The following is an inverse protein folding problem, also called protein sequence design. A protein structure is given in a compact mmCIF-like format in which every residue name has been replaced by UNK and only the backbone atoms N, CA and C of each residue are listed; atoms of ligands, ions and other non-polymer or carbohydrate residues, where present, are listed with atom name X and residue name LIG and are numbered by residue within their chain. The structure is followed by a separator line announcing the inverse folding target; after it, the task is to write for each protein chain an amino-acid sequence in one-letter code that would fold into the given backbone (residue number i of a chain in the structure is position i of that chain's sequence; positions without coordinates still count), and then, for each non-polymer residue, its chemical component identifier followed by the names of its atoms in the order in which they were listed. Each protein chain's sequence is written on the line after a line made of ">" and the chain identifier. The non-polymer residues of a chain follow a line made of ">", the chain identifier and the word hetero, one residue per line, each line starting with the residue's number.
data_IF_626141387849
#
_entry.id   IF_626141387849
#
_cell.length_a   1.000
_cell.length_b   1.000
_cell.length_c   1.000
_cell.angle_alpha   90.00
_cell.angle_beta   90.00
_cell.angle_gamma   90.00
#
_symmetry.space_group_name_H-M   'P 1'
#
loop_
_entity.id
_entity.type
_entity.pdbx_description
1 polymer ?
#
# COMPACT_ATOMS: atom_id res chain seq x y z
N UNK A 1 -13.20 16.70 -20.33
CA UNK A 1 -12.44 16.23 -19.68
C UNK A 1 -10.65 16.32 -19.00
N UNK A 2 -10.29 17.33 -19.99
CA UNK A 2 -8.83 18.00 -19.58
C UNK A 2 -9.10 18.56 -17.99
N UNK A 3 -10.05 19.43 -17.79
CA UNK A 3 -10.94 20.12 -16.83
C UNK A 3 -11.21 19.35 -15.34
N UNK A 4 -11.25 17.91 -15.49
CA UNK A 4 -11.43 17.28 -14.60
C UNK A 4 -10.47 16.79 -13.76
N UNK A 5 -9.12 16.51 -14.66
CA UNK A 5 -8.22 15.90 -14.50
C UNK A 5 -7.51 17.34 -13.78
N UNK A 6 -7.40 17.80 -14.49
CA UNK A 6 -6.20 19.67 -13.70
C UNK A 6 -6.90 19.55 -12.44
N UNK A 7 -8.50 19.35 -12.28
CA UNK A 7 -8.87 19.44 -10.69
C UNK A 7 -8.51 18.57 -10.00
N UNK A 8 -8.24 17.14 -10.10
CA UNK A 8 -7.72 16.10 -9.09
C UNK A 8 -6.36 16.12 -8.81
N UNK A 9 -5.59 16.84 -10.07
CA UNK A 9 -4.11 16.77 -9.78
C UNK A 9 -3.82 18.02 -8.87
N UNK A 10 -4.40 19.19 -9.07
CA UNK A 10 -4.98 20.36 -8.27
C UNK A 10 -5.16 20.47 -6.66
N UNK A 11 -6.09 19.22 -6.37
CA UNK A 11 -6.93 19.28 -5.21
C UNK A 11 -5.41 18.12 -4.74
N UNK A 12 -5.07 17.10 -5.49
CA UNK A 12 -3.63 16.35 -4.72
C UNK A 12 -2.44 17.41 -4.52
N UNK A 13 -2.37 18.19 -5.38
CA UNK A 13 -1.67 19.12 -5.00
C UNK A 13 -1.72 20.28 -3.80
N UNK A 14 -2.62 20.43 -3.68
CA UNK A 14 -3.80 21.78 -2.94
C UNK A 14 -3.84 20.45 -1.61
N UNK A 15 -4.25 19.25 -1.14
CA UNK A 15 -3.66 18.73 0.03
C UNK A 15 -2.61 18.26 0.41
N UNK A 16 -1.68 18.30 -0.47
CA UNK A 16 0.06 17.90 -0.44
C UNK A 16 0.39 19.36 -0.07
N UNK A 17 0.08 20.40 -0.16
CA UNK A 17 0.61 21.77 0.62
C UNK A 17 -0.07 22.65 1.40
N UNK A 18 -1.18 21.85 2.02
CA UNK A 18 -2.00 22.54 3.63
C UNK A 18 -1.77 21.88 4.60
N UNK A 19 -0.27 21.06 4.76
CA UNK A 19 -0.44 20.33 5.47
C UNK A 19 1.04 21.52 6.55
N UNK A 20 0.73 22.46 6.67
CA UNK A 20 1.45 23.73 7.09
C UNK A 20 1.06 24.45 8.33
N UNK A 21 0.66 23.63 9.43
CA UNK A 21 0.28 23.87 10.88
C UNK A 21 1.13 23.22 11.54
N UNK A 22 2.01 24.19 12.70
CA UNK A 22 2.73 24.20 14.12
C UNK A 22 1.66 22.65 14.98
N UNK A 23 2.27 21.76 15.40
CA UNK A 23 2.10 21.31 17.00
C UNK A 23 3.09 20.47 16.85
N UNK A 24 3.43 20.45 18.30
CA UNK A 24 4.98 20.21 19.38
C UNK A 24 4.83 18.15 19.59
N UNK A 25 6.13 18.08 19.49
CA UNK A 25 6.42 16.85 19.02
C UNK A 25 5.91 15.27 19.62
N UNK A 26 4.54 14.59 19.15
CA UNK A 26 4.53 13.37 19.55
C UNK A 26 5.79 12.81 18.58
N UNK A 27 6.26 11.99 19.25
CA UNK A 27 7.37 11.02 18.28
C UNK A 27 6.65 10.05 17.38
N UNK A 28 6.19 10.29 16.65
CA UNK A 28 5.86 10.18 15.36
C UNK A 28 7.31 9.97 14.58
N UNK A 29 8.06 9.09 14.29
CA UNK A 29 9.31 9.29 13.03
C UNK A 29 8.54 9.13 11.67
N UNK A 30 8.50 10.54 11.61
CA UNK A 30 8.26 10.98 10.17
C UNK A 30 8.75 9.82 8.68
N UNK A 31 7.65 9.06 8.05
CA UNK A 31 8.32 8.47 6.89
C UNK A 31 8.93 8.85 5.87
N UNK A 32 10.12 9.44 5.65
CA UNK A 32 11.27 9.92 4.64
C UNK A 32 10.21 9.73 3.01
N UNK A 33 10.28 10.89 2.31
CA UNK A 33 10.09 10.77 1.15
C UNK A 33 10.70 9.21 0.13
N UNK A 34 11.94 9.26 0.35
CA UNK A 34 12.88 8.04 -0.10
C UNK A 34 11.65 6.53 0.35
N UNK A 35 11.59 6.38 1.74
CA UNK A 35 10.91 5.51 2.07
C UNK A 35 9.32 4.84 1.67
N UNK A 36 8.74 6.16 1.75
CA UNK A 36 7.16 6.35 0.90
C UNK A 36 7.42 5.88 -0.58
N UNK A 37 8.40 6.30 -1.32
CA UNK A 37 8.77 5.60 -2.78
C UNK A 37 8.97 3.89 -2.52
N UNK A 38 9.82 3.77 -1.67
CA UNK A 38 10.13 2.40 -2.02
C UNK A 38 8.85 1.12 -1.86
N UNK A 39 8.14 2.17 -0.35
CA UNK A 39 7.08 1.32 -0.17
C UNK A 39 5.99 1.15 -1.25
N UNK A 40 5.73 2.31 -1.81
CA UNK A 40 4.84 2.40 -3.07
C UNK A 40 5.26 1.38 -4.11
N UNK A 41 6.59 1.61 -4.43
CA UNK A 41 7.09 0.49 -5.54
C UNK A 41 6.74 -0.97 -5.09
N UNK A 42 7.11 -1.12 -3.86
CA UNK A 42 6.86 -2.69 -3.70
C UNK A 42 5.63 -2.74 -3.64
N UNK A 43 4.59 -2.20 -2.89
CA UNK A 43 3.04 -2.48 -3.46
C UNK A 43 2.80 -2.94 -4.96
N UNK A 44 3.26 -2.14 -5.51
CA UNK A 44 3.31 -1.61 -7.19
C UNK A 44 3.88 -2.83 -7.87
N UNK A 45 5.17 -3.38 -7.25
CA UNK A 45 5.84 -4.79 -8.02
C UNK A 45 5.16 -5.41 -7.35
N UNK A 46 4.50 -5.98 -6.45
CA UNK A 46 3.56 -7.19 -5.99
C UNK A 46 2.61 -7.02 -6.42
N UNK A 47 1.67 -6.07 -6.98
CA UNK A 47 0.63 -5.85 -8.20
C UNK A 47 0.68 -6.61 -9.23
N UNK A 48 1.94 -6.05 -9.67
CA UNK A 48 2.55 -6.48 -10.96
C UNK A 48 2.45 -7.96 -11.39
N UNK A 49 3.42 -8.53 -9.99
CA UNK A 49 3.64 -9.78 -10.17
C UNK A 49 2.25 -10.80 -9.99
N UNK A 50 1.25 -10.33 -9.34
CA UNK A 50 -0.05 -10.94 -8.75
C UNK A 50 -0.63 -10.57 -10.43
N UNK A 51 -0.86 -9.65 -10.77
CA UNK A 51 -1.45 -9.73 -12.12
C UNK A 51 -1.33 -10.66 -13.14
N UNK A 52 0.33 -10.83 -13.30
CA UNK A 52 0.90 -11.79 -14.66
C UNK A 52 0.91 -12.82 -14.16
N UNK A 53 0.70 -13.71 -13.12
CA UNK A 53 0.78 -14.74 -12.41
C UNK A 53 -0.60 -15.22 -12.35
N UNK A 54 -1.67 -14.42 -12.31
CA UNK A 54 -2.83 -14.95 -12.09
C UNK A 54 -4.00 -14.30 -13.26
N UNK A 55 -3.67 -13.77 -14.09
CA UNK A 55 -4.19 -13.29 -15.59
C UNK A 55 -3.57 -13.84 -16.97
N UNK A 56 -2.71 -14.62 -16.45
CA UNK A 56 -1.70 -15.51 -18.13
C UNK A 56 -3.22 -15.37 -19.22
N UNK A 57 -4.26 -16.02 -18.90
CA UNK A 57 -5.17 -16.41 -20.29
C UNK A 57 -5.38 -14.90 -20.57
N UNK A 58 -5.82 -13.81 -19.94
CA UNK A 58 -6.34 -13.12 -20.27
C UNK A 58 -5.34 -12.09 -21.02
N UNK A 59 -4.02 -11.96 -20.42
CA UNK A 59 -2.75 -11.31 -20.89
C UNK A 59 -2.67 -11.86 -22.37
N UNK A 60 -2.48 -13.08 -22.17
CA UNK A 60 -2.39 -13.96 -23.62
C UNK A 60 -3.70 -12.83 -25.04
N UNK A 61 -4.68 -13.39 -24.72
CA UNK A 61 -6.08 -13.06 -25.40
C UNK A 61 -6.15 -11.36 -25.43
N UNK A 62 -5.67 -10.70 -24.91
CA UNK A 62 -6.56 -9.28 -25.01
C UNK A 62 -5.36 -8.64 -24.64
N UNK A 63 -4.27 -8.54 -24.41
CA UNK A 63 -2.47 -8.02 -23.66
C UNK A 63 -2.05 -7.37 -25.03
N UNK A 64 -2.06 -6.37 -24.94
CA UNK A 64 -1.18 -5.30 -25.96
C UNK A 64 -1.02 -4.14 -25.52
N UNK A 65 -0.13 -3.50 -25.57
CA UNK A 65 0.20 -1.96 -25.84
C UNK A 65 -0.98 -0.77 -25.95
N UNK A 66 -1.57 -1.55 -27.47
CA UNK A 66 -2.66 -0.58 -27.83
C UNK A 66 -3.62 -0.79 -26.97
N UNK A 67 -4.15 -1.89 -26.33
CA UNK A 67 -5.42 -2.07 -25.61
C UNK A 67 -4.89 -1.42 -24.02
N UNK A 68 -3.84 -1.58 -23.70
CA UNK A 68 -3.23 -1.07 -22.58
C UNK A 68 -3.76 0.59 -22.41
N UNK A 69 -3.22 0.98 -23.62
CA UNK A 69 -3.09 2.94 -24.05
C UNK A 69 -5.27 2.97 -24.14
N UNK A 70 -5.55 2.50 -25.04
CA UNK A 70 -7.12 2.73 -25.58
C UNK A 70 -7.64 2.13 -23.78
N UNK A 71 -7.66 1.56 -23.09
CA UNK A 71 -8.59 0.82 -22.19
C UNK A 71 -8.48 2.29 -20.80
N UNK A 72 -7.14 2.38 -20.50
CA UNK A 72 -7.22 3.54 -19.90
C UNK A 72 -7.76 4.78 -19.80
N UNK A 73 -7.93 5.49 -21.02
CA UNK A 73 -9.12 6.70 -21.62
C UNK A 73 -10.32 6.19 -21.38
N UNK A 74 -10.74 5.27 -20.85
CA UNK A 74 -12.20 4.56 -21.48
C UNK A 74 -12.83 3.91 -20.99
N UNK A 75 -12.92 4.83 -18.95
CA UNK A 75 -13.33 4.18 -17.82
C UNK A 75 -14.98 3.30 -18.14
N UNK A 76 -15.81 2.68 -17.33
CA UNK A 76 -16.99 2.37 -17.61
C UNK A 76 -17.42 1.55 -16.11
N UNK A 77 -19.11 1.33 -15.62
CA UNK A 77 -19.36 0.76 -14.91
C UNK A 77 -19.45 -0.49 -15.45
N UNK A 78 -18.71 -1.57 -14.11
CA UNK A 78 -18.81 -3.17 -14.94
C UNK A 78 -20.10 -3.46 -14.64
N UNK A 79 -20.39 -4.58 -15.41
CA UNK A 79 -21.82 -5.07 -14.99
C UNK A 79 -21.48 -6.91 -14.92
N UNK A 80 -20.15 -7.12 -14.53
CA UNK A 80 -19.87 -8.59 -13.82
C UNK A 80 -20.85 -8.99 -12.61
N UNK A 81 -20.66 -10.01 -12.25
CA UNK A 81 -21.38 -10.24 -10.78
C UNK A 81 -20.88 -9.75 -9.75
N UNK A 82 -21.55 -8.81 -9.09
CA UNK A 82 -21.54 -7.79 -8.44
C UNK A 82 -20.30 -8.13 -7.08
N UNK A 83 -20.96 -9.39 -6.75
CA UNK A 83 -20.29 -10.22 -5.56
C UNK A 83 -18.52 -10.63 -5.70
N UNK A 84 -18.26 -11.02 -6.85
CA UNK A 84 -16.73 -11.78 -6.85
C UNK A 84 -15.90 -10.50 -7.12
N UNK A 85 -15.88 -9.22 -7.68
CA UNK A 85 -15.95 -8.51 -7.63
C UNK A 85 -15.53 -7.88 -6.72
N UNK A 86 -16.32 -7.26 -6.01
CA UNK A 86 -16.30 -6.83 -4.64
C UNK A 86 -15.46 -7.31 -3.67
N UNK A 87 -15.53 -9.01 -3.33
CA UNK A 87 -14.50 -9.40 -2.73
C UNK A 87 -13.40 -9.16 -2.92
N UNK A 88 -12.90 -9.61 -4.55
CA UNK A 88 -11.19 -9.59 -4.36
C UNK A 88 -10.77 -8.07 -4.68
N UNK A 89 -11.77 -6.87 -4.69
CA UNK A 89 -11.05 -5.70 -4.41
C UNK A 89 -11.07 -5.80 -3.17
N UNK A 90 -11.72 -5.84 -2.49
CA UNK A 90 -12.02 -5.74 -1.06
C UNK A 90 -10.59 -6.28 -0.04
N UNK A 91 -9.99 -7.54 -0.40
CA UNK A 91 -9.14 -8.42 -0.22
C UNK A 91 -7.72 -7.46 -0.48
N UNK A 92 -7.80 -7.09 -1.75
CA UNK A 92 -6.87 -6.55 -2.15
C UNK A 92 -6.70 -4.95 -1.69
N UNK A 93 -7.62 -3.62 -1.40
CA UNK A 93 -7.51 -3.05 -0.48
C UNK A 93 -7.02 -3.22 0.71
N UNK A 94 -7.56 -4.25 1.34
CA UNK A 94 -7.20 -4.80 2.93
C UNK A 94 -5.84 -4.98 2.89
N UNK A 95 -4.97 -5.64 1.77
CA UNK A 95 -3.70 -5.66 1.60
C UNK A 95 -2.70 -4.56 1.50
N UNK A 96 -3.01 -3.85 1.23
CA UNK A 96 -2.20 -2.47 0.82
C UNK A 96 -2.47 -1.66 1.50
N UNK A 97 -3.75 -1.61 2.99
CA UNK A 97 -3.71 -1.06 3.85
C UNK A 97 -2.89 -1.37 4.86
N UNK A 98 -3.02 -2.39 5.54
CA UNK A 98 -2.10 -3.52 6.45
C UNK A 98 -0.60 -3.51 6.02
N UNK A 99 -0.27 -3.68 4.85
CA UNK A 99 1.05 -3.33 4.35
C UNK A 99 1.63 -1.70 4.84
N UNK A 100 0.95 -0.43 4.74
CA UNK A 100 1.20 0.92 5.35
C UNK A 100 0.97 0.45 6.29
N UNK A 101 0.28 0.21 6.44
CA UNK A 101 0.07 0.44 8.54
C UNK A 101 1.23 -0.73 8.96
N UNK A 102 1.77 -1.45 8.69
CA UNK A 102 3.10 -2.09 9.14
C UNK A 102 4.51 -1.21 8.85
N UNK A 103 4.37 -0.94 7.83
CA UNK A 103 5.51 0.14 7.64
C UNK A 103 5.61 1.88 8.55
N UNK A 104 4.39 1.67 9.37
CA UNK A 104 4.33 2.82 10.22
C UNK A 104 3.81 4.25 10.02
N UNK A 105 3.02 3.80 9.01
CA UNK A 105 2.36 4.85 8.62
C UNK A 105 0.97 5.19 9.11
N UNK A 106 0.25 6.14 9.82
CA UNK A 106 -1.04 6.44 10.65
C UNK A 106 -2.21 5.80 9.50
N UNK A 107 -3.36 5.77 10.45
CA UNK A 107 -4.18 5.03 9.63
C UNK A 107 -4.93 6.13 8.62
N UNK A 108 -4.79 7.45 8.60
CA UNK A 108 -5.14 8.60 7.30
C UNK A 108 -4.46 7.84 6.42
N UNK A 109 -3.18 8.20 6.86
CA UNK A 109 -1.58 8.02 5.81
C UNK A 109 -2.22 6.86 4.89
N UNK A 110 -2.06 5.56 5.52
CA UNK A 110 -2.44 4.03 4.95
C UNK A 110 -3.44 4.27 4.01
N UNK A 111 -4.66 4.98 4.47
CA UNK A 111 -5.73 5.05 3.77
C UNK A 111 -5.43 5.45 2.00
N UNK A 112 -4.88 7.20 2.63
CA UNK A 112 -4.43 8.20 1.56
C UNK A 112 -3.68 6.94 0.49
N UNK A 113 -2.31 5.76 1.32
CA UNK A 113 -1.46 5.69 0.36
C UNK A 113 -2.57 4.10 -0.31
N UNK A 114 -3.15 3.52 -0.02
CA UNK A 114 -4.08 2.51 -0.40
C UNK A 114 -5.03 3.09 -1.35
N UNK A 115 -5.87 4.13 -1.41
CA UNK A 115 -5.93 5.20 -2.79
C UNK A 115 -5.49 5.03 -3.70
N UNK A 116 -3.85 5.30 -3.20
CA UNK A 116 -3.45 5.67 -4.74
C UNK A 116 -2.83 4.56 -5.24
N UNK A 117 -2.35 3.18 -4.45
CA UNK A 117 -2.10 2.13 -4.81
C UNK A 117 -3.42 1.35 -5.92
N UNK A 118 -4.31 1.79 -5.38
CA UNK A 118 -5.57 1.41 -6.04
C UNK A 118 -5.65 1.69 -7.18
N UNK A 119 -5.74 3.40 -7.43
CA UNK A 119 -5.71 3.68 -9.08
C UNK A 119 -4.61 3.39 -9.97
N UNK A 120 -3.57 3.32 -9.18
CA UNK A 120 -1.90 2.76 -9.49
C UNK A 120 -2.66 1.33 -10.42
N UNK A 121 -2.76 0.09 -10.02
CA UNK A 121 -3.66 -0.63 -10.43
C UNK A 121 -4.92 -0.73 -11.38
N UNK A 122 -5.72 0.04 -11.17
CA UNK A 122 -6.98 0.47 -11.89
C UNK A 122 -6.56 0.79 -13.62
N UNK A 123 -5.60 2.04 -13.34
CA UNK A 123 -5.49 2.71 -14.51
C UNK A 123 -4.46 1.94 -15.37
N UNK A 124 -2.86 1.61 -14.77
CA UNK A 124 -2.04 1.01 -15.15
C UNK A 124 -1.95 -0.63 -15.43
N UNK A 125 -2.39 -1.14 -14.47
CA UNK A 125 -2.08 -2.80 -14.49
C UNK A 125 -3.57 -3.48 -15.33
N UNK A 126 -4.74 -3.37 -14.97
CA UNK A 126 -5.80 -3.71 -15.12
C UNK A 126 -6.34 -3.43 -16.59
N UNK A 127 -5.56 -1.86 -17.29
CA UNK A 127 -5.52 -2.04 -18.50
C UNK A 127 -4.95 -2.55 -19.33
N UNK A 128 -4.47 -3.54 -18.94
CA UNK A 128 -3.41 -4.77 -19.92
C UNK A 128 -4.99 -5.05 -20.52
N UNK A 129 -5.29 -5.66 -19.73
CA UNK A 129 -6.62 -6.61 -20.53
C UNK A 129 -8.16 -6.02 -20.33
N UNK A 130 -8.14 -5.10 -19.96
CA UNK A 130 -9.85 -4.88 -19.11
C UNK A 130 -9.57 -3.25 -19.35
N UNK A 131 -10.77 -2.33 -18.82
CA UNK A 131 -11.06 -1.24 -19.00
C UNK A 131 -10.98 -0.87 -17.54
N UNK A 132 -10.96 0.42 -17.09
CA UNK A 132 -11.10 0.37 -15.48
C UNK A 132 -12.28 0.54 -15.25
N UNK A 133 -12.86 0.48 -14.12
CA UNK A 133 -14.34 0.07 -13.50
C UNK A 133 -14.19 1.43 -12.34
N UNK A 134 -15.65 2.21 -12.54
CA UNK A 134 -15.35 3.12 -11.81
C UNK A 134 -15.89 3.00 -10.03
N UNK A 135 -16.45 1.26 -10.08
CA UNK A 135 -17.00 1.16 -8.47
C UNK A 135 -15.23 1.04 -8.15
N UNK A 136 -14.76 0.34 -8.80
CA UNK A 136 -13.32 -0.12 -7.84
C UNK A 136 -12.55 0.46 -7.95
N UNK A 137 -12.89 2.09 -8.20
CA UNK A 137 -11.88 2.98 -7.68
C UNK A 137 -12.65 3.67 -6.30
N UNK A 138 -13.74 3.28 -5.52
CA UNK A 138 -13.90 3.56 -4.40
C UNK A 138 -14.32 2.52 -3.80
N UNK A 139 -14.31 0.84 -4.29
CA UNK A 139 -14.99 -0.14 -3.36
C UNK A 139 -13.68 -0.39 -2.80
N UNK A 140 -12.96 -1.01 -3.92
CA UNK A 140 -11.06 -1.19 -2.96
C UNK A 140 -10.58 -0.34 -2.40
N UNK A 141 -10.60 1.15 -1.94
CA UNK A 141 -10.00 1.27 -0.80
C UNK A 141 -10.82 1.62 -0.02
N UNK A 142 -11.80 1.99 0.04
CA UNK A 142 -12.73 1.94 1.24
C UNK A 142 -13.29 0.93 2.06
N UNK A 143 -13.53 -0.16 0.95
CA UNK A 143 -14.24 -1.35 1.47
C UNK A 143 -12.47 -2.08 1.94
N UNK A 144 -11.82 -1.95 1.56
CA UNK A 144 -10.54 -2.77 1.30
C UNK A 144 -9.92 -2.08 3.37
N UNK A 145 -10.11 -0.60 3.27
CA UNK A 145 -9.23 0.18 4.42
C UNK A 145 -10.61 -0.38 5.78
N UNK A 146 -11.64 -0.55 5.60
CA UNK A 146 -12.70 -1.06 6.44
C UNK A 146 -12.52 -2.29 6.83
N UNK A 147 -11.83 -3.30 6.23
CA UNK A 147 -11.56 -4.70 6.70
C UNK A 147 -10.15 -4.39 7.17
N UNK A 148 -9.37 -3.91 6.55
CA UNK A 148 -7.96 -3.53 7.04
C UNK A 148 -7.87 -3.50 8.47
N UNK A 149 -8.52 -1.66 8.66
CA UNK A 149 -8.69 -2.01 10.37
C UNK A 149 -9.39 -3.02 10.92
N UNK A 150 -10.55 -3.69 10.89
CA UNK A 150 -10.86 -4.85 11.59
C UNK A 150 -9.88 -5.88 11.69
N UNK A 151 -8.98 -6.46 10.40
CA UNK A 151 -8.08 -7.04 11.11
C UNK A 151 -6.63 -6.85 11.54
N UNK A 152 -6.10 -5.52 11.42
CA UNK A 152 -5.08 -4.45 12.19
C UNK A 152 -5.44 -4.46 13.57
N UNK A 153 -6.83 -4.23 14.31
CA UNK A 153 -6.86 -4.89 15.66
C UNK A 153 -7.05 -6.34 15.95
N UNK A 154 -8.14 -7.15 15.48
CA UNK A 154 -8.25 -8.45 15.71
C UNK A 154 -6.75 -9.03 15.72
N UNK A 155 -5.97 -8.98 14.78
CA UNK A 155 -4.20 -9.55 14.73
C UNK A 155 -3.60 -8.86 16.28
N UNK A 156 -3.79 -7.85 16.00
CA UNK A 156 -2.77 -7.54 17.85
C UNK A 156 -3.93 -7.79 18.83
N UNK A 157 -4.96 -7.99 19.16
CA UNK A 157 -5.68 -8.34 19.91
C UNK A 157 -5.01 -9.97 20.27
N UNK A 158 -4.99 -10.98 18.90
CA UNK A 158 -4.43 -12.09 18.75
C UNK A 158 -3.35 -12.42 19.45
N UNK A 159 -1.97 -11.40 19.20
CA UNK A 159 -0.70 -11.30 19.90
C UNK A 159 -0.70 -10.97 20.87
N UNK A 160 -1.77 -10.12 21.46
CA UNK A 160 -1.81 -10.11 23.00
C UNK A 160 -2.31 -10.96 24.05
N UNK A 161 -2.67 -12.43 23.45
CA UNK A 161 -3.01 -13.26 24.26
C UNK A 161 -1.60 -14.27 24.34
N UNK A 162 -1.93 -14.88 25.68
CA UNK A 162 -0.90 -15.64 26.13
C UNK A 162 -0.61 -17.30 25.72
N UNK A 163 -1.47 -17.33 24.40
CA UNK A 163 -1.47 -18.47 23.73
C UNK A 163 -0.73 -18.78 22.23
N UNK A 164 0.42 -19.58 22.09
CA UNK A 164 0.68 -20.01 20.35
C UNK A 164 -0.54 -19.94 19.56
N UNK A 165 -1.88 -20.56 19.69
CA UNK A 165 -2.60 -20.51 19.06
C UNK A 165 -3.17 -18.91 18.26
N UNK A 166 -3.44 -18.01 19.11
CA UNK A 166 -3.63 -16.82 19.07
C UNK A 166 -1.99 -15.63 18.56
N UNK A 167 -1.12 -16.49 18.86
CA UNK A 167 -0.11 -15.91 17.76
C UNK A 167 -0.02 -16.33 17.07
N UNK A 168 0.11 -17.70 16.03
CA UNK A 168 -0.18 -18.27 15.08
C UNK A 168 -1.15 -17.62 14.01
N UNK A 169 -2.51 -17.86 14.53
CA UNK A 169 -3.90 -16.78 13.80
C UNK A 169 -3.53 -15.51 13.78
N UNK A 170 -2.70 -14.32 14.88
CA UNK A 170 -2.50 -13.21 14.17
C UNK A 170 -1.81 -13.11 13.35
N UNK A 171 -1.34 -13.82 13.15
CA UNK A 171 0.65 -14.12 11.84
C UNK A 171 -0.02 -14.30 10.67
N UNK A 172 -1.21 -15.15 10.46
CA UNK A 172 -1.53 -15.60 9.37
C UNK A 172 -2.52 -14.73 8.95
N UNK A 173 -3.92 -14.27 9.68
CA UNK A 173 -4.47 -13.24 9.03
C UNK A 173 -4.04 -11.63 9.03
N UNK A 174 -3.05 -11.49 9.43
CA UNK A 174 -1.99 -10.32 8.94
C UNK A 174 -0.41 -10.35 9.34
N UNK A 175 -0.07 -11.07 7.99
CA UNK A 175 1.30 -11.50 7.92
C UNK A 175 2.18 -10.54 7.85
N UNK A 176 1.65 -9.05 7.56
CA UNK A 176 2.31 -7.89 7.66
C UNK A 176 2.85 -7.68 8.80
N UNK A 177 2.77 -8.31 10.16
CA UNK A 177 3.40 -7.85 11.64
C UNK A 177 4.18 -8.56 11.44
N UNK A 178 4.89 -9.49 10.84
CA UNK A 178 6.65 -9.73 10.82
C UNK A 178 7.20 -8.92 9.94
N UNK A 179 6.50 -7.96 9.02
CA UNK A 179 7.78 -6.77 8.70
C UNK A 179 8.06 -5.65 9.60
N UNK A 180 9.17 -5.09 9.83
CA UNK A 180 9.74 -4.50 11.00
C UNK A 180 9.06 -3.17 10.15
N UNK A 181 8.80 -2.02 10.94
CA UNK A 181 8.83 -0.78 10.44
C UNK A 181 9.76 -0.19 10.01
N UNK A 182 9.26 0.76 9.28
CA UNK A 182 10.14 1.59 8.27
C UNK A 182 11.66 1.69 8.08
N UNK A 183 11.63 2.13 9.35
CA UNK A 183 13.18 2.68 10.02
C UNK A 183 13.88 1.96 10.52
N UNK A 184 13.60 0.47 10.70
CA UNK A 184 14.46 -0.71 11.27
C UNK A 184 14.49 -1.92 10.29
N UNK A 185 14.29 -1.28 8.82
CA UNK A 185 14.51 -2.37 7.42
C UNK A 185 15.88 -1.38 6.62
N UNK A 186 16.05 -0.06 6.97
CA UNK A 186 17.20 0.25 6.53
C UNK A 186 18.17 0.49 7.61
N UNK A 187 17.45 0.48 9.17
CA UNK A 187 18.42 0.93 10.05
C UNK A 187 19.46 -0.23 10.43
N UNK A 188 20.10 -0.80 9.93
CA UNK A 188 20.63 -2.19 9.96
C UNK A 188 22.00 -1.68 9.29
N UNK A 189 22.42 -1.29 8.39
CA UNK A 189 23.95 -0.99 8.25
C UNK A 189 24.04 0.38 7.97
N UNK A 190 24.24 0.69 9.43
CA UNK A 190 25.04 1.91 9.38
C UNK A 190 25.68 1.52 10.73
N UNK A 191 26.76 1.43 10.89
CA UNK A 191 27.56 0.49 12.28
C UNK A 191 27.47 2.51 12.44
N UNK A 192 27.19 2.13 14.04
CA UNK A 192 27.67 3.14 15.12
C UNK A 192 28.71 3.68 15.19
N UNK A 193 28.51 4.81 14.11
CA UNK A 193 30.20 5.53 14.18
C UNK A 193 30.60 5.82 15.09
N UNK A 194 30.10 6.53 16.28
CA UNK A 194 30.72 6.33 17.54
C UNK A 194 30.94 5.26 18.66
N UNK A 195 30.81 3.68 18.15
CA UNK A 195 30.85 2.36 18.61
C UNK A 195 32.45 2.19 18.19
N UNK A 196 32.69 2.13 16.79
CA UNK A 196 34.11 2.07 16.25
C UNK A 196 34.66 2.68 16.61
N UNK A 197 34.71 4.13 17.03
CA UNK A 197 35.48 4.99 17.11
C UNK A 197 36.29 4.46 18.99
N UNK A 198 35.15 4.60 19.74
CA UNK A 198 35.18 4.01 20.84
C UNK A 198 36.49 2.41 20.88
N UNK A 199 35.76 1.58 19.79
CA UNK A 199 36.74 0.42 20.15
C UNK A 199 38.16 0.11 19.55
N UNK A 200 38.57 1.42 18.67
CA UNK A 200 39.63 2.17 18.45
C UNK A 200 40.62 2.96 18.91
N UNK A 201 40.42 3.05 20.21
CA UNK A 201 40.89 3.87 20.94
C UNK A 201 41.30 3.45 22.30
N UNK A 202 40.87 1.55 22.56
CA UNK A 202 41.29 0.97 23.77
C UNK A 202 42.41 -0.05 23.19
N UNK A 203 42.09 -0.17 22.24
CA UNK A 203 43.37 -1.11 21.33
C UNK A 203 44.70 -0.21 21.62
N UNK A 204 45.20 0.95 21.68
CA UNK A 204 46.42 1.81 21.30
C UNK A 204 47.09 2.14 22.98
N UNK A 205 46.79 1.93 24.49
CA UNK A 205 47.74 1.24 25.24
C UNK A 205 48.65 0.15 25.31
#
# INVERSE_FOLDING_TARGET
>A
MLKALCVSIFILWYCASSSAQNTSPVSSTTITAKEKKINFATVYTSQWIYYISSYKKEIKKYGSFENWIKNSINPHYDRDSFEYNLIRHTFAGQYYYLFYRSRGYTEENAFIWTCLSSFAFEFTIETVTERPSYQDLYQTPVYGTVLGVGVEKLSKYLHSTNTWIGHATGYLINPFTLLPPTNSFFGTVIPEQDKISLMLQWELQ
#
